data_IF_560135159648
#
_entry.id   IF_560135159648
#
_cell.length_a   1.000
_cell.length_b   1.000
_cell.length_c   1.000
_cell.angle_alpha   90.00
_cell.angle_beta   90.00
_cell.angle_gamma   90.00
#
_symmetry.space_group_name_H-M   'P 1'
#
loop_
_entity.id
_entity.type
_entity.pdbx_description
1 polymer ?
#
# COMPACT_ATOMS: atom_id res chain seq x y z
N UNK A 1 6.88 -6.84 -26.03
CA UNK A 1 6.32 -5.88 -24.87
C UNK A 1 7.12 -4.82 -23.88
N UNK A 2 7.05 -3.71 -24.44
CA UNK A 2 7.62 -3.37 -22.82
C UNK A 2 6.76 -2.99 -21.48
N UNK A 3 7.36 -3.58 -20.12
CA UNK A 3 6.47 -3.72 -19.75
C UNK A 3 5.92 -2.59 -19.00
N UNK A 4 4.78 -2.09 -19.01
CA UNK A 4 4.29 -0.34 -18.80
C UNK A 4 4.40 -0.33 -17.29
N UNK A 5 4.53 0.23 -16.44
CA UNK A 5 4.38 0.85 -14.86
C UNK A 5 3.22 2.31 -14.85
N UNK A 6 1.98 1.68 -14.70
CA UNK A 6 1.41 3.06 -14.67
C UNK A 6 1.34 3.02 -12.87
N UNK A 7 0.77 4.41 -12.15
CA UNK A 7 0.80 5.01 -11.28
C UNK A 7 -0.59 6.01 -11.22
N UNK A 8 -1.46 5.75 -10.76
CA UNK A 8 -2.54 6.60 -10.35
C UNK A 8 -2.65 6.96 -9.15
N UNK A 9 -2.75 8.77 -9.36
CA UNK A 9 -2.99 9.28 -7.95
C UNK A 9 -4.74 9.63 -7.79
N UNK A 10 -5.13 9.57 -6.40
CA UNK A 10 -6.57 9.90 -5.81
C UNK A 10 -6.85 10.03 -4.91
N UNK A 11 -7.70 11.10 -4.83
CA UNK A 11 -7.55 12.08 -3.19
C UNK A 11 -8.98 11.15 -2.86
N UNK A 12 -8.96 10.76 -1.89
CA UNK A 12 -10.15 9.88 -0.97
C UNK A 12 -10.41 10.94 0.42
N UNK A 13 -12.23 11.53 -0.15
CA UNK A 13 -12.03 12.65 0.88
C UNK A 13 -11.51 13.70 1.36
N UNK A 14 -11.66 14.30 2.08
CA UNK A 14 -10.52 15.55 2.93
C UNK A 14 -9.89 15.11 3.10
N UNK A 15 -8.96 13.19 3.36
CA UNK A 15 -7.94 13.62 4.65
C UNK A 15 -7.16 12.64 4.15
N UNK A 16 -7.64 11.49 3.09
CA UNK A 16 -6.48 9.82 2.54
C UNK A 16 -6.33 10.64 1.13
N UNK A 17 -5.04 10.20 0.53
CA UNK A 17 -4.65 10.11 -0.42
C UNK A 17 -4.40 8.66 -0.44
N UNK A 18 -4.73 8.21 -1.86
CA UNK A 18 -4.96 6.75 -2.40
C UNK A 18 -4.10 6.56 -3.64
N UNK A 19 -3.11 6.18 -4.25
CA UNK A 19 -2.14 6.23 -4.96
C UNK A 19 -2.01 4.06 -5.31
N UNK A 20 -2.64 3.81 -6.85
CA UNK A 20 -2.68 2.78 -7.24
C UNK A 20 -0.99 2.71 -8.06
N UNK A 21 -0.36 1.60 -7.62
CA UNK A 21 0.64 1.22 -8.56
C UNK A 21 0.31 0.06 -9.71
N UNK A 22 0.32 -0.16 -10.75
CA UNK A 22 -0.16 -1.36 -11.65
C UNK A 22 1.11 -1.42 -12.82
N UNK A 23 1.36 -3.13 -12.42
CA UNK A 23 1.94 -3.56 -13.71
C UNK A 23 2.58 -4.99 -13.56
N UNK A 24 2.39 -5.68 -15.01
CA UNK A 24 3.25 -6.71 -14.89
C UNK A 24 4.52 -7.02 -14.21
N UNK A 25 4.62 -8.46 -13.38
CA UNK A 25 5.77 -8.97 -13.40
C UNK A 25 7.15 -8.21 -13.74
N UNK A 26 7.88 -7.87 -12.99
CA UNK A 26 9.36 -7.01 -13.81
C UNK A 26 9.24 -5.54 -14.32
N UNK A 27 7.94 -4.63 -13.88
CA UNK A 27 7.37 -3.45 -14.32
C UNK A 27 8.27 -2.59 -13.59
N UNK A 28 8.63 -3.18 -12.45
CA UNK A 28 9.86 -2.49 -11.96
C UNK A 28 9.05 -1.77 -10.77
N UNK A 29 7.69 -2.31 -10.09
CA UNK A 29 6.82 -1.88 -8.36
C UNK A 29 7.51 -1.33 -7.52
N UNK A 30 8.36 -2.63 -7.25
CA UNK A 30 9.23 -2.82 -6.03
C UNK A 30 10.15 -1.47 -6.37
N UNK A 31 10.98 -1.16 -7.31
CA UNK A 31 12.10 -0.56 -6.96
C UNK A 31 11.20 1.15 -6.77
N UNK A 32 10.13 0.92 -7.40
CA UNK A 32 9.46 2.61 -7.27
C UNK A 32 9.19 2.85 -6.17
N UNK A 33 8.48 1.67 -5.22
CA UNK A 33 7.91 1.59 -3.78
C UNK A 33 9.37 1.97 -3.16
N UNK A 34 9.86 1.17 -3.06
CA UNK A 34 11.39 1.80 -2.32
C UNK A 34 11.63 2.99 -2.53
N UNK A 35 12.20 3.33 -3.68
CA UNK A 35 12.27 5.48 -3.60
C UNK A 35 11.18 5.93 -3.29
N UNK A 36 9.70 5.76 -3.03
CA UNK A 36 9.21 6.18 -2.64
C UNK A 36 9.04 6.37 -1.33
N UNK A 37 9.34 5.09 -0.74
CA UNK A 37 9.72 4.93 0.77
C UNK A 37 10.78 6.04 1.46
N UNK A 38 11.71 6.23 0.66
CA UNK A 38 13.17 7.06 0.40
C UNK A 38 13.15 8.44 1.23
N UNK A 39 11.56 9.23 0.39
CA UNK A 39 11.08 10.06 0.77
C UNK A 39 10.51 10.60 1.18
N UNK A 40 9.48 9.42 2.37
CA UNK A 40 8.73 9.85 3.56
C UNK A 40 9.88 10.24 4.88
N UNK A 41 9.10 11.06 5.88
CA UNK A 41 9.27 11.16 6.74
C UNK A 41 9.09 10.49 7.95
N UNK A 42 10.05 9.45 8.33
CA UNK A 42 9.76 8.28 9.40
C UNK A 42 9.38 9.56 10.80
N UNK A 43 9.95 10.47 11.12
CA UNK A 43 9.53 11.51 11.69
C UNK A 43 8.20 11.96 11.96
N UNK A 44 7.87 12.19 11.17
CA UNK A 44 5.70 12.63 11.27
C UNK A 44 4.94 11.29 10.32
N UNK A 45 5.38 10.29 10.21
CA UNK A 45 4.53 9.33 9.81
C UNK A 45 4.55 8.06 9.86
N UNK A 46 4.29 7.39 10.39
CA UNK A 46 4.41 5.89 10.57
C UNK A 46 3.70 5.44 9.37
N UNK A 47 4.57 4.19 8.94
CA UNK A 47 5.16 3.31 7.73
C UNK A 47 4.51 1.97 8.23
N UNK A 48 3.21 1.36 7.53
CA UNK A 48 3.07 0.63 7.63
C UNK A 48 3.10 -0.18 6.31
N UNK A 49 3.76 -1.64 5.75
CA UNK A 49 3.79 -2.57 4.90
C UNK A 49 3.03 -4.33 5.07
N UNK A 50 2.22 -3.77 4.11
CA UNK A 50 1.76 -5.77 3.75
C UNK A 50 2.28 -6.45 2.56
N UNK A 51 2.82 -6.90 3.13
CA UNK A 51 3.70 -7.73 1.73
C UNK A 51 3.32 -9.29 1.83
N UNK A 52 2.60 -9.77 0.86
CA UNK A 52 2.25 -10.76 1.02
C UNK A 52 3.12 -11.84 0.59
N UNK A 53 4.10 -11.49 -0.52
CA UNK A 53 5.39 -11.94 -1.12
C UNK A 53 6.71 -12.05 -0.56
N UNK A 54 6.47 -11.76 1.32
CA UNK A 54 8.08 -11.08 1.31
C UNK A 54 9.01 -10.65 0.90
N UNK A 55 8.93 -9.77 -0.65
CA UNK A 55 9.71 -8.81 -1.28
C UNK A 55 10.59 -8.32 -0.43
N UNK A 56 10.21 -7.07 0.55
CA UNK A 56 10.90 -6.22 1.23
C UNK A 56 11.90 -6.22 1.92
N UNK A 57 11.54 -7.32 2.68
CA UNK A 57 12.53 -7.59 4.29
C UNK A 57 14.01 -6.98 3.77
N UNK A 58 14.43 -7.68 3.06
CA UNK A 58 16.11 -7.26 2.24
C UNK A 58 16.18 -6.55 1.36
N UNK A 59 14.96 -5.31 1.60
CA UNK A 59 15.42 -4.31 0.28
C UNK A 59 15.34 -2.71 0.56
N UNK A 60 14.68 -2.83 1.92
CA UNK A 60 14.49 -1.68 2.59
C UNK A 60 15.06 -0.76 3.44
N UNK A 61 15.12 0.31 3.12
CA UNK A 61 15.91 1.38 4.38
C UNK A 61 15.61 0.74 5.60
N UNK A 62 16.37 0.41 6.64
CA UNK A 62 16.76 0.61 8.24
C UNK A 62 15.41 1.88 8.87
N UNK A 63 14.13 2.09 8.39
CA UNK A 63 13.34 2.93 8.79
C UNK A 63 12.58 1.92 10.45
N UNK A 64 11.91 2.96 11.28
CA UNK A 64 11.21 2.43 11.85
C UNK A 64 9.90 2.23 10.74
N UNK A 65 9.98 0.66 10.33
CA UNK A 65 8.38 0.47 9.76
C UNK A 65 8.01 -1.24 10.42
N UNK A 66 6.45 -1.16 10.12
CA UNK A 66 6.06 -2.65 10.25
C UNK A 66 6.08 -3.42 9.01
N UNK A 67 6.59 -4.59 9.06
CA UNK A 67 6.35 -5.08 7.62
C UNK A 67 5.66 -6.44 8.14
N UNK A 68 4.04 -6.56 7.73
CA UNK A 68 3.86 -8.28 7.64
C UNK A 68 2.84 -8.89 6.48
N UNK A 69 2.80 -10.00 6.66
CA UNK A 69 1.98 -10.60 5.24
C UNK A 69 0.87 -10.71 6.09
N UNK A 70 0.12 -10.22 7.13
CA UNK A 70 -1.08 -10.37 7.57
C UNK A 70 -1.95 -9.28 7.98
N UNK A 71 -3.16 -9.13 7.50
CA UNK A 71 -3.88 -7.90 7.28
C UNK A 71 -4.31 -7.60 8.30
N UNK A 72 -4.57 -8.27 9.62
CA UNK A 72 -5.43 -8.49 10.81
C UNK A 72 -4.24 -7.52 11.29
N UNK A 73 -3.01 -8.10 11.78
CA UNK A 73 -1.99 -7.59 12.22
C UNK A 73 -1.66 -5.31 11.62
N UNK A 74 -1.33 -5.46 10.57
CA UNK A 74 -1.64 -4.01 10.01
C UNK A 74 -2.57 -3.33 9.89
N UNK A 75 -3.89 -3.83 10.51
CA UNK A 75 -5.26 -2.40 11.14
C UNK A 75 -4.74 -2.53 11.99
N UNK A 76 -4.47 -3.34 12.98
CA UNK A 76 -4.61 -3.64 14.57
C UNK A 76 -3.37 -2.20 15.24
N UNK A 77 -2.22 -2.58 14.20
CA UNK A 77 -1.19 -0.93 14.51
C UNK A 77 -1.22 -0.17 13.76
N UNK A 78 -1.93 0.06 13.00
CA UNK A 78 -2.79 1.10 12.48
C UNK A 78 -3.27 1.64 13.26
N UNK A 79 -4.52 1.20 13.89
CA UNK A 79 -5.43 1.62 15.50
C UNK A 79 -4.75 2.01 16.61
N UNK A 80 -3.38 1.67 16.86
CA UNK A 80 -2.31 1.88 17.67
C UNK A 80 -1.83 3.02 17.58
N UNK A 81 -1.56 3.72 16.70
CA UNK A 81 -0.69 4.29 16.48
C UNK A 81 -1.43 6.07 16.74
N UNK A 82 -0.53 6.92 17.50
CA UNK A 82 -0.90 8.48 17.77
C UNK A 82 -0.20 9.59 16.42
N UNK A 83 -0.29 8.91 15.28
CA UNK A 83 0.48 9.75 13.85
C UNK A 83 -0.08 9.40 13.39
N UNK A 84 -0.15 10.18 11.87
CA UNK A 84 -1.05 9.45 10.76
C UNK A 84 -0.15 8.73 10.30
N UNK A 85 -0.94 7.71 9.64
CA UNK A 85 0.04 6.60 8.70
C UNK A 85 0.18 6.38 7.42
N UNK A 86 0.77 5.80 6.57
CA UNK A 86 1.17 5.64 5.61
C UNK A 86 1.49 4.44 5.40
N UNK A 87 0.23 3.81 4.73
CA UNK A 87 0.23 2.51 4.39
C UNK A 87 0.90 1.72 2.85
N UNK A 88 1.71 1.11 2.70
CA UNK A 88 1.68 -0.09 1.02
C UNK A 88 0.48 -1.43 1.61
N UNK A 89 -0.02 -1.94 0.40
CA UNK A 89 0.08 -2.56 0.32
C UNK A 89 -0.06 -3.21 -1.04
N UNK A 90 0.92 -4.68 -0.84
CA UNK A 90 1.80 -4.71 -2.17
C UNK A 90 1.07 -6.15 -2.27
N UNK A 91 0.93 -6.22 -4.05
CA UNK A 91 0.17 -7.59 -4.74
C UNK A 91 -0.94 -7.86 -4.42
N UNK A 92 -2.28 -6.79 -4.06
CA UNK A 92 -3.39 -6.87 -3.69
C UNK A 92 -4.36 -7.60 -4.14
N UNK A 93 -3.80 -7.94 -5.64
CA UNK A 93 -4.59 -8.79 -5.82
C UNK A 93 -4.73 -10.33 -5.31
N UNK A 94 -3.53 -10.91 -4.37
CA UNK A 94 -3.64 -12.15 -4.03
C UNK A 94 -4.16 -11.87 -2.72
N UNK A 95 -4.84 -11.05 -1.90
CA UNK A 95 -5.32 -10.66 -1.15
C UNK A 95 -6.89 -10.10 -1.32
N UNK A 96 -7.10 -9.88 -2.31
CA UNK A 96 -8.46 -9.30 -2.89
C UNK A 96 -10.17 -9.48 -2.65
N UNK A 97 -9.72 -10.93 -2.16
CA UNK A 97 -11.54 -11.20 -0.76
C UNK A 97 -11.04 -10.78 0.21
N UNK A 98 -10.17 -10.94 0.98
CA UNK A 98 -9.96 -9.99 1.98
C UNK A 98 -10.15 -8.73 2.41
N UNK A 99 -9.28 -8.23 1.33
CA UNK A 99 -8.94 -6.56 1.41
C UNK A 99 -10.53 -5.79 1.54
N UNK A 100 -11.40 -6.40 0.51
CA UNK A 100 -12.79 -6.02 -0.32
C UNK A 100 -13.57 -6.52 1.59
N UNK A 101 -14.07 -7.35 2.07
CA UNK A 101 -14.18 -7.58 3.41
C UNK A 101 -13.94 -6.44 4.53
N UNK A 102 -12.84 -5.41 3.85
CA UNK A 102 -12.26 -4.85 5.29
C UNK A 102 -12.23 -3.50 4.85
N UNK A 103 -12.07 -2.74 3.32
CA UNK A 103 -11.91 -1.52 2.99
C UNK A 103 -12.19 -0.47 3.49
N UNK A 104 -13.40 -0.45 3.67
CA UNK A 104 -14.02 0.63 4.46
C UNK A 104 -13.40 0.87 5.83
N UNK A 105 -12.91 -0.37 6.85
CA UNK A 105 -12.36 -0.63 7.80
C UNK A 105 -11.11 0.45 7.55
N UNK A 106 -10.28 0.02 6.58
CA UNK A 106 -8.98 0.29 6.33
C UNK A 106 -8.79 1.70 6.16
N UNK A 107 -10.11 2.17 4.95
CA UNK A 107 -9.90 3.64 4.71
C UNK A 107 -10.50 4.97 5.44
N UNK A 108 -10.99 4.23 6.52
CA UNK A 108 -11.61 5.08 7.98
C UNK A 108 -10.49 5.10 9.07
N UNK A 109 -9.28 4.29 8.73
CA UNK A 109 -8.26 4.47 9.68
C UNK A 109 -7.58 5.97 9.85
N UNK A 110 -6.62 6.56 10.27
CA UNK A 110 -6.12 7.83 10.14
C UNK A 110 -5.02 7.76 9.35
N UNK A 111 -5.06 7.52 8.29
CA UNK A 111 -4.13 7.34 7.19
C UNK A 111 -3.70 8.57 6.54
N UNK A 112 -2.29 9.06 6.43
CA UNK A 112 -2.44 10.43 5.29
C UNK A 112 -2.42 10.00 4.12
N UNK A 113 -1.88 8.35 3.71
CA UNK A 113 -1.90 8.10 2.39
C UNK A 113 -1.72 6.59 2.22
N UNK A 114 -2.57 5.53 1.33
CA UNK A 114 -2.44 4.34 1.24
C UNK A 114 -1.87 3.91 -0.38
N UNK A 115 -0.83 3.77 -0.33
CA UNK A 115 -0.88 2.58 -1.98
C UNK A 115 -0.98 0.99 -1.89
N UNK A 116 -1.88 1.24 -3.01
CA UNK A 116 -2.35 -0.28 -3.31
C UNK A 116 -1.37 -0.62 -4.73
N UNK A 117 -0.68 -1.48 -4.47
CA UNK A 117 0.06 -2.11 -5.99
C UNK A 117 -0.69 -3.37 -6.12
N UNK A 118 -0.94 -3.82 -7.11
CA UNK A 118 -1.19 -4.88 -8.16
C UNK A 118 -0.12 -5.31 -9.92
N UNK A 119 -0.59 -6.53 -9.83
CA UNK A 119 -1.01 -7.25 -11.33
C UNK A 119 -1.97 -6.53 -11.92
N UNK A 120 -1.75 -6.65 -13.45
CA UNK A 120 -2.92 -5.75 -14.59
C UNK A 120 -3.95 -6.51 -14.40
N UNK A 121 -4.85 -6.36 -15.03
CA UNK A 121 -6.71 -5.93 -14.45
C UNK A 121 -7.07 -5.69 -13.33
N UNK A 122 -6.66 -4.67 -12.53
CA UNK A 122 -7.01 -4.14 -11.36
C UNK A 122 -8.07 -3.01 -11.10
N UNK A 123 -8.48 -2.37 -12.80
CA UNK A 123 -9.36 -1.67 -13.32
C UNK A 123 -10.87 -2.03 -13.12
N UNK A 124 -11.05 -3.51 -13.11
CA UNK A 124 -12.39 -3.27 -12.35
C UNK A 124 -12.55 -3.44 -10.83
N UNK A 125 -11.61 -3.78 -10.41
CA UNK A 125 -11.65 -4.25 -8.91
C UNK A 125 -11.48 -2.40 -8.49
N UNK A 126 -10.70 -1.28 -9.19
CA UNK A 126 -10.92 0.09 -9.08
C UNK A 126 -12.37 0.45 -9.37
N UNK A 127 -12.89 0.15 -10.18
CA UNK A 127 -14.12 0.79 -10.03
C UNK A 127 -15.39 0.27 -9.16
N UNK A 128 -14.68 -0.80 -8.79
CA UNK A 128 -15.32 -1.83 -7.32
C UNK A 128 -15.42 -1.52 -6.06
N UNK A 129 -14.25 -0.49 -6.10
CA UNK A 129 -13.18 -0.28 -4.75
C UNK A 129 -14.06 1.02 -4.16
N UNK A 130 -14.51 2.04 -5.86
CA UNK A 130 -14.41 3.10 -5.57
C UNK A 130 -15.76 4.24 -6.13
#
# INVERSE_FOLDING_TARGET
>A
MSKKLTITYMKYQQQNDVVFINGKAGSRKTSWIVNELKNIDDQKYNIFILDPENEYFSKLPNKKMLITQDLNILISEIKNTNKPAIVFIDELHILELQFYKIKEEILTLPLNKIYLSSQEDFEIIFQKLF
#
